data_IF_156280643725
#
_entry.id   IF_156280643725
#
_cell.length_a   1.000
_cell.length_b   1.000
_cell.length_c   1.000
_cell.angle_alpha   90.00
_cell.angle_beta   90.00
_cell.angle_gamma   90.00
#
_symmetry.space_group_name_H-M   'P 1'
#
loop_
_entity.id
_entity.type
_entity.pdbx_description
1 polymer ?
#
# COMPACT_ATOMS: atom_id res chain seq x y z
N UNK A 1 -10.77 -2.60 -10.10
CA UNK A 1 -10.72 -1.72 -11.66
C UNK A 1 -12.14 -0.85 -11.37
N UNK A 2 -12.81 -1.05 -11.11
CA UNK A 2 -14.46 -0.37 -10.84
C UNK A 2 -13.82 1.71 -10.26
N UNK A 3 -13.09 1.33 -9.44
CA UNK A 3 -12.53 2.67 -9.01
C UNK A 3 -11.35 3.28 -9.92
N UNK A 4 -10.53 2.32 -10.55
CA UNK A 4 -9.99 3.22 -11.96
C UNK A 4 -11.10 3.91 -12.72
N UNK A 5 -11.82 3.12 -13.06
CA UNK A 5 -13.18 3.66 -14.32
C UNK A 5 -14.06 4.88 -13.88
N UNK A 6 -14.46 4.87 -12.02
CA UNK A 6 -15.08 6.09 -11.62
C UNK A 6 -13.66 7.46 -11.40
N UNK A 7 -12.59 7.35 -11.10
CA UNK A 7 -11.84 8.52 -11.17
C UNK A 7 -11.65 9.11 -12.54
N UNK A 8 -11.59 8.07 -13.69
CA UNK A 8 -11.40 8.19 -14.96
C UNK A 8 -12.79 8.85 -15.35
N UNK A 9 -14.17 8.62 -15.36
CA UNK A 9 -15.08 9.34 -14.55
C UNK A 9 -15.26 10.54 -14.73
N UNK A 10 -15.24 10.93 -13.43
CA UNK A 10 -14.91 12.08 -12.90
C UNK A 10 -13.78 13.01 -13.37
N UNK A 11 -12.70 12.64 -13.78
CA UNK A 11 -11.71 13.87 -14.18
C UNK A 11 -12.16 14.25 -15.36
N UNK A 12 -13.24 13.57 -16.19
CA UNK A 12 -13.86 14.05 -17.25
C UNK A 12 -15.26 14.81 -16.89
N UNK A 13 -15.49 14.09 -16.11
CA UNK A 13 -16.59 15.13 -15.63
C UNK A 13 -16.16 16.89 -15.35
N UNK A 14 -15.48 16.70 -14.64
CA UNK A 14 -14.63 17.74 -14.12
C UNK A 14 -13.96 18.70 -15.44
N UNK A 15 -13.69 18.22 -16.30
CA UNK A 15 -13.06 18.94 -17.37
C UNK A 15 -13.57 18.86 -18.92
N UNK A 16 -15.40 18.90 -19.21
CA UNK A 16 -15.82 18.91 -19.71
C UNK A 16 -15.28 19.02 -21.29
N UNK A 17 -15.05 20.50 -21.23
CA UNK A 17 -14.36 21.00 -22.34
C UNK A 17 -13.26 20.97 -23.06
N UNK A 18 -12.58 19.40 -22.29
CA UNK A 18 -11.27 18.85 -22.85
C UNK A 18 -11.52 17.92 -23.73
N UNK A 19 -10.61 17.92 -24.74
CA UNK A 19 -10.83 16.89 -26.42
C UNK A 19 -10.80 15.24 -25.94
N UNK A 20 -9.67 15.48 -24.97
CA UNK A 20 -8.77 13.81 -24.47
C UNK A 20 -8.99 13.98 -23.31
N UNK A 21 -8.99 12.87 -22.40
CA UNK A 21 -8.66 12.36 -21.20
C UNK A 21 -8.38 10.84 -21.51
N UNK A 22 -7.09 11.41 -21.71
CA UNK A 22 -5.97 9.90 -21.97
C UNK A 22 -5.94 9.22 -21.10
N UNK A 23 -5.75 7.73 -20.80
CA UNK A 23 -6.03 7.21 -19.01
C UNK A 23 -4.47 6.01 -19.55
N UNK A 24 -3.72 5.35 -18.72
CA UNK A 24 -3.34 4.88 -18.46
C UNK A 24 -3.29 3.95 -16.75
N UNK A 25 -3.33 2.53 -16.72
CA UNK A 25 -3.56 2.05 -15.17
C UNK A 25 -2.10 0.82 -15.29
N UNK A 26 -1.89 0.67 -14.12
CA UNK A 26 -1.50 -0.66 -13.36
C UNK A 26 -2.09 -0.85 -12.11
N UNK A 27 -2.89 -2.49 -11.92
CA UNK A 27 -3.46 -3.03 -11.15
C UNK A 27 -3.07 -3.99 -10.48
N UNK A 28 -2.93 -4.62 -9.66
CA UNK A 28 -2.29 -6.21 -8.88
C UNK A 28 -3.32 -5.96 -8.03
N UNK A 29 -3.51 -7.69 -8.01
CA UNK A 29 -4.32 -8.19 -7.05
C UNK A 29 -3.56 -8.29 -5.62
N UNK A 30 -4.51 -7.83 -4.21
CA UNK A 30 -3.76 -7.75 -3.28
C UNK A 30 -4.06 -8.70 -2.31
N UNK A 31 -5.83 -9.60 -2.73
CA UNK A 31 -6.12 -10.36 -1.79
C UNK A 31 -5.58 -11.41 -1.35
N UNK A 32 -4.97 -12.03 -2.24
CA UNK A 32 -4.26 -13.03 -1.76
C UNK A 32 -3.28 -13.44 -1.31
N UNK A 33 -2.69 -12.07 -0.70
CA UNK A 33 -1.10 -11.91 -0.01
C UNK A 33 -0.22 -12.44 -0.32
N UNK A 34 -0.22 -12.93 -1.98
CA UNK A 34 0.71 -13.22 -2.83
C UNK A 34 0.92 -12.47 -4.27
N UNK A 35 0.78 -11.12 -3.74
CA UNK A 35 0.84 -9.79 -4.65
C UNK A 35 1.68 -9.89 -5.87
N UNK A 36 2.96 -10.14 -5.69
CA UNK A 36 4.05 -9.97 -6.07
C UNK A 36 3.94 -11.38 -7.74
N UNK A 37 3.63 -12.18 -7.56
CA UNK A 37 3.58 -13.60 -8.01
C UNK A 37 2.44 -13.43 -9.13
N UNK A 38 1.62 -12.76 -9.53
CA UNK A 38 0.75 -12.58 -10.98
C UNK A 38 1.25 -11.03 -11.74
N UNK A 39 1.75 -11.41 -13.12
CA UNK A 39 1.37 -10.11 -13.84
C UNK A 39 0.40 -9.14 -13.71
N UNK A 40 0.71 -7.62 -13.29
CA UNK A 40 -0.35 -6.77 -13.05
C UNK A 40 -0.76 -6.94 -14.55
N UNK A 41 -2.57 -6.44 -13.99
CA UNK A 41 -2.89 -5.64 -14.89
C UNK A 41 -3.16 -4.56 -15.63
N UNK A 42 -2.51 -4.30 -16.90
CA UNK A 42 -2.71 -3.00 -17.73
C UNK A 42 -3.02 -2.87 -17.94
N UNK A 43 -3.70 -1.59 -18.89
CA UNK A 43 -4.76 -1.04 -19.50
C UNK A 43 -3.96 0.40 -19.49
N UNK A 44 -4.36 0.62 -21.40
CA UNK A 44 -3.96 2.27 -21.88
C UNK A 44 -5.28 2.72 -22.40
N UNK A 45 -5.25 3.95 -23.25
CA UNK A 45 -6.40 4.50 -23.68
C UNK A 45 -5.99 5.84 -24.53
N UNK A 46 -5.63 5.83 -25.07
CA UNK A 46 -5.54 7.10 -26.37
C UNK A 46 -6.76 8.37 -26.34
N UNK A 47 -7.84 7.93 -26.08
CA UNK A 47 -9.24 8.75 -25.94
C UNK A 47 -9.41 9.68 -27.17
N UNK A 48 -9.09 8.87 -28.53
CA UNK A 48 -9.47 9.62 -29.97
C UNK A 48 -8.26 10.80 -30.26
N UNK A 49 -6.64 10.32 -29.39
CA UNK A 49 -5.56 10.58 -29.87
C UNK A 49 -4.94 10.19 -30.99
N UNK A 50 -4.02 10.13 -31.71
CA UNK A 50 -3.26 9.29 -32.89
C UNK A 50 -3.09 7.89 -31.97
N UNK A 51 -3.03 6.72 -32.72
CA UNK A 51 -3.10 5.63 -31.69
C UNK A 51 -1.41 5.38 -31.28
N UNK A 52 -1.70 4.81 -30.26
CA UNK A 52 -0.37 4.82 -29.59
C UNK A 52 0.75 6.09 -28.80
N UNK A 53 0.15 7.26 -29.09
CA UNK A 53 0.45 8.49 -29.27
C UNK A 53 0.47 8.78 -27.57
N UNK A 54 -0.35 8.39 -27.07
CA UNK A 54 -1.40 9.16 -25.65
C UNK A 54 -0.83 7.86 -24.34
N UNK A 55 -2.36 7.13 -24.56
CA UNK A 55 -1.99 5.94 -23.57
C UNK A 55 -1.00 4.54 -23.62
N UNK A 56 -0.36 4.72 -24.19
CA UNK A 56 0.94 3.40 -24.38
C UNK A 56 2.05 4.44 -24.05
N UNK A 57 2.55 5.77 -23.94
CA UNK A 57 3.48 6.69 -23.46
C UNK A 57 3.24 6.54 -21.73
N UNK A 58 2.24 6.60 -21.61
CA UNK A 58 1.75 7.09 -20.31
C UNK A 58 2.00 5.39 -19.36
N UNK A 59 1.33 4.61 -19.88
CA UNK A 59 1.86 3.26 -19.36
C UNK A 59 3.26 2.56 -19.61
N UNK A 60 4.03 3.30 -20.00
CA UNK A 60 5.60 3.14 -20.28
C UNK A 60 6.36 3.97 -18.69
N UNK A 61 5.47 5.05 -19.02
CA UNK A 61 6.16 5.58 -17.71
C UNK A 61 5.69 4.98 -16.28
N UNK A 62 4.43 4.54 -16.36
CA UNK A 62 4.08 3.59 -15.06
C UNK A 62 5.03 2.96 -14.96
N UNK A 63 5.07 1.68 -16.18
CA UNK A 63 6.11 0.46 -15.55
C UNK A 63 7.35 1.35 -15.29
N UNK A 64 8.15 1.99 -15.48
CA UNK A 64 9.47 2.25 -15.02
C UNK A 64 9.10 2.80 -13.83
N UNK A 65 8.27 3.45 -13.22
CA UNK A 65 8.07 3.78 -11.70
C UNK A 65 7.91 2.55 -10.34
N UNK A 66 7.51 1.39 -10.92
CA UNK A 66 7.26 0.54 -10.48
C UNK A 66 5.87 0.47 -9.33
N UNK A 67 5.24 1.38 -9.29
CA UNK A 67 3.93 1.88 -8.36
C UNK A 67 2.82 1.02 -9.65
N UNK A 68 2.31 0.10 -8.25
CA UNK A 68 1.69 -0.83 -8.37
C UNK A 68 0.41 -0.26 -7.81
N UNK A 69 -1.15 -0.24 -8.24
CA UNK A 69 -2.62 0.13 -8.10
C UNK A 69 -2.61 1.67 -8.84
N UNK A 70 -2.46 2.09 -9.61
CA UNK A 70 -2.39 3.60 -9.98
C UNK A 70 -3.09 3.49 -11.21
N UNK A 71 -3.67 4.71 -11.65
CA UNK A 71 -4.23 5.17 -12.63
C UNK A 71 -4.15 6.59 -12.69
N UNK A 72 -4.05 6.98 -13.90
CA UNK A 72 -2.98 8.32 -14.76
C UNK A 72 -4.33 8.74 -15.42
N UNK A 73 -4.44 10.11 -15.56
CA UNK A 73 -5.57 10.30 -16.30
C UNK A 73 -4.55 11.90 -17.04
N UNK A 74 -4.79 11.83 -18.20
CA UNK A 74 -3.78 12.98 -18.46
C UNK A 74 -5.00 13.89 -19.51
N UNK A 75 -5.51 14.88 -19.34
CA UNK A 75 -6.57 15.91 -19.77
C UNK A 75 -5.66 16.79 -20.92
N UNK A 76 -6.20 17.13 -21.75
CA UNK A 76 -5.70 17.47 -23.15
C UNK A 76 -6.60 18.79 -23.70
N UNK A 77 -6.39 19.93 -23.67
CA UNK A 77 -6.73 20.89 -24.69
C UNK A 77 -5.69 21.35 -25.89
N UNK A 78 -6.48 21.92 -26.91
CA UNK A 78 -6.24 21.76 -28.16
C UNK A 78 -5.87 23.19 -28.18
N UNK A 79 -5.07 24.04 -28.24
CA UNK A 79 -3.99 25.16 -28.04
C UNK A 79 -4.19 25.75 -29.86
N UNK A 80 -4.22 24.88 -30.71
CA UNK A 80 -4.54 25.20 -32.13
C UNK A 80 -2.73 25.27 -32.71
N UNK A 81 -2.20 24.49 -31.63
CA UNK A 81 -0.81 24.00 -32.50
C UNK A 81 -1.10 22.71 -32.73
N UNK A 82 -0.25 22.03 -33.83
CA UNK A 82 -0.50 20.69 -33.94
C UNK A 82 1.61 20.05 -33.71
N UNK A 83 1.30 18.90 -32.55
CA UNK A 83 2.76 18.30 -31.80
C UNK A 83 3.24 17.46 -32.37
N UNK A 84 2.10 17.09 -33.64
CA UNK A 84 3.05 15.79 -34.56
C UNK A 84 3.10 14.30 -32.99
N UNK A 85 2.87 13.25 -33.94
CA UNK A 85 3.35 11.51 -33.38
C UNK A 85 4.26 11.96 -31.70
N UNK A 86 5.46 12.57 -32.27
CA UNK A 86 6.51 12.42 -31.62
C UNK A 86 6.37 13.78 -30.37
N UNK A 87 5.73 14.57 -30.44
CA UNK A 87 5.62 15.34 -29.88
C UNK A 87 4.75 15.27 -28.51
N UNK A 88 3.60 14.39 -29.33
CA UNK A 88 2.33 14.19 -28.13
C UNK A 88 2.81 13.02 -27.44
N UNK A 89 3.69 11.92 -27.66
CA UNK A 89 4.23 11.12 -27.10
C UNK A 89 5.26 11.46 -26.09
N UNK A 90 5.91 12.65 -26.25
CA UNK A 90 6.84 13.69 -25.12
C UNK A 90 5.59 13.82 -24.22
N UNK A 91 5.04 14.67 -24.42
CA UNK A 91 3.93 15.52 -23.85
C UNK A 91 3.37 14.62 -22.92
N UNK A 92 2.68 13.47 -23.57
CA UNK A 92 2.18 13.01 -22.42
C UNK A 92 3.25 11.90 -21.56
N UNK A 93 4.43 11.51 -21.85
CA UNK A 93 5.40 10.87 -20.90
C UNK A 93 5.64 12.01 -19.93
N UNK A 94 5.49 13.42 -19.95
CA UNK A 94 6.05 14.47 -19.05
C UNK A 94 5.08 14.39 -18.52
N UNK A 95 3.86 14.83 -18.63
CA UNK A 95 2.62 14.78 -18.32
C UNK A 95 2.40 13.71 -16.88
N UNK A 96 3.02 12.75 -17.20
CA UNK A 96 2.50 11.56 -16.84
C UNK A 96 3.75 11.66 -15.41
N UNK A 97 5.00 11.70 -15.80
CA UNK A 97 6.47 11.74 -14.77
C UNK A 97 5.81 12.75 -13.60
N UNK A 98 5.13 13.64 -14.07
CA UNK A 98 5.37 14.67 -13.39
C UNK A 98 3.97 14.64 -12.56
N UNK A 99 3.40 14.18 -12.81
CA UNK A 99 1.89 13.88 -11.92
C UNK A 99 1.89 12.68 -11.02
N UNK A 100 3.04 11.84 -11.41
CA UNK A 100 3.58 10.78 -10.66
C UNK A 100 4.72 11.60 -9.24
N UNK A 101 5.69 12.29 -9.60
CA UNK A 101 6.55 12.82 -8.88
C UNK A 101 5.74 13.97 -7.65
N UNK A 102 4.66 14.45 -8.33
CA UNK A 102 3.90 15.24 -7.60
C UNK A 102 2.93 14.65 -6.21
N UNK A 103 2.62 13.61 -6.87
CA UNK A 103 1.71 11.95 -6.00
C UNK A 103 2.13 11.72 -4.54
N UNK A 104 1.86 11.92 -3.43
CA UNK A 104 1.99 11.46 -2.47
C UNK A 104 1.96 10.10 -2.43
N UNK A 105 2.75 9.33 -2.20
CA UNK A 105 3.44 7.42 -2.33
C UNK A 105 3.26 7.31 -0.99
N UNK A 106 2.92 5.78 -0.91
CA UNK A 106 2.47 4.77 0.38
C UNK A 106 3.49 3.79 -0.15
N UNK A 107 3.99 2.87 0.39
CA UNK A 107 4.50 1.30 0.74
C UNK A 107 3.59 0.81 1.16
N UNK A 108 2.98 -0.11 0.69
CA UNK A 108 1.98 -1.38 0.96
C UNK A 108 3.33 -2.59 1.44
N UNK A 109 2.72 -2.72 3.24
CA UNK A 109 3.46 -3.53 4.02
C UNK A 109 2.68 -4.69 4.45
N UNK A 110 3.26 -5.87 4.41
CA UNK A 110 2.07 -6.81 5.25
C UNK A 110 2.74 -6.94 6.70
N UNK A 111 1.29 -7.04 6.99
CA UNK A 111 1.34 -7.37 8.56
C UNK A 111 0.79 -8.73 8.44
N UNK A 112 1.54 -9.59 9.46
CA UNK A 112 1.17 -10.74 10.41
C UNK A 112 0.37 -10.56 11.43
N UNK A 113 -1.13 -11.33 11.42
CA UNK A 113 -1.97 -11.41 12.59
C UNK A 113 -1.59 -12.32 13.58
N UNK A 114 -1.74 -12.18 14.74
CA UNK A 114 -1.25 -13.45 15.48
C UNK A 114 -1.94 -13.45 16.59
N UNK A 115 -2.87 -14.83 17.36
CA UNK A 115 -3.86 -14.43 18.31
C UNK A 115 -3.22 -15.02 19.51
N UNK A 116 -3.11 -14.01 20.33
CA UNK A 116 -2.35 -14.28 21.84
C UNK A 116 -3.78 -14.76 22.98
N UNK A 117 -3.94 -15.84 23.12
CA UNK A 117 -4.63 -15.84 24.16
C UNK A 117 -4.26 -15.99 25.91
N UNK A 118 -4.86 -15.25 26.28
CA UNK A 118 -4.15 -15.30 27.75
C UNK A 118 -5.56 -15.19 29.08
N UNK A 119 -5.36 -15.40 30.16
CA UNK A 119 -5.73 -15.28 31.43
C UNK A 119 -6.78 -13.63 30.93
N UNK A 120 -8.23 -13.80 31.25
CA UNK A 120 -8.81 -12.30 31.31
C UNK A 120 -8.15 -11.31 32.81
N UNK A 121 -7.75 -12.07 33.74
CA UNK A 121 -6.83 -11.00 34.65
C UNK A 121 -5.56 -10.57 34.16
N UNK A 122 -5.06 -11.30 33.31
CA UNK A 122 -3.85 -10.29 32.81
C UNK A 122 -3.75 -9.62 31.85
N UNK A 123 -4.79 -9.87 31.05
CA UNK A 123 -4.95 -9.13 29.60
C UNK A 123 -4.86 -7.59 29.51
N UNK A 124 -5.51 -7.11 30.21
CA UNK A 124 -5.45 -5.88 30.11
C UNK A 124 -3.88 -4.80 30.56
N UNK A 125 -3.13 -5.68 31.66
CA UNK A 125 -1.49 -5.52 32.16
C UNK A 125 -0.96 -6.10 30.38
N UNK A 126 -1.34 -6.97 29.81
CA UNK A 126 -0.39 -7.37 28.73
C UNK A 126 -0.44 -6.48 27.46
N UNK A 127 -1.77 -5.88 27.57
CA UNK A 127 -2.34 -5.09 26.37
C UNK A 127 -1.44 -3.61 26.62
N UNK A 128 -1.62 -2.80 28.23
CA UNK A 128 -0.91 -1.98 28.20
C UNK A 128 0.78 -1.82 27.93
N UNK A 129 1.19 -2.76 28.21
CA UNK A 129 2.57 -3.19 28.27
C UNK A 129 2.99 -3.59 26.69
N UNK A 130 2.24 -3.90 25.95
CA UNK A 130 2.58 -3.95 24.33
C UNK A 130 2.68 -2.67 23.80
N UNK A 131 1.16 -2.16 24.15
CA UNK A 131 1.10 -0.62 23.81
C UNK A 131 2.47 0.67 24.41
N UNK A 132 2.81 -0.10 25.71
CA UNK A 132 3.99 1.31 26.20
C UNK A 132 5.33 1.47 25.43
N UNK A 133 5.58 -0.26 24.95
CA UNK A 133 6.25 -0.73 24.06
C UNK A 133 6.64 0.35 22.40
N UNK A 134 5.43 0.19 21.99
CA UNK A 134 4.78 0.80 20.89
C UNK A 134 4.49 2.02 20.58
N UNK A 135 4.99 2.85 20.96
CA UNK A 135 4.33 4.77 21.14
C UNK A 135 3.76 4.39 19.80
N UNK A 136 1.98 4.95 19.32
CA UNK A 136 1.51 5.20 17.98
C UNK A 136 2.30 6.18 17.36
N UNK A 137 3.52 6.91 17.99
CA UNK A 137 4.10 7.94 17.01
C UNK A 137 5.52 7.50 15.96
N UNK A 138 5.78 6.30 16.41
CA UNK A 138 6.88 5.48 15.57
C UNK A 138 6.72 5.65 14.10
N UNK A 139 6.34 6.55 13.26
CA UNK A 139 6.32 6.48 11.64
C UNK A 139 7.63 5.55 10.94
N UNK A 140 7.55 4.77 10.56
CA UNK A 140 8.10 4.16 9.47
C UNK A 140 9.35 3.52 10.10
N UNK A 141 9.82 2.04 9.54
CA UNK A 141 10.63 1.31 9.68
C UNK A 141 12.50 2.44 9.55
N UNK A 142 12.89 2.28 11.04
CA UNK A 142 14.50 2.74 10.29
C UNK A 142 15.10 1.71 10.36
N UNK A 143 15.27 1.94 9.05
CA UNK A 143 16.74 1.02 8.74
C UNK A 143 18.11 1.50 9.29
N UNK A 144 18.70 1.53 10.50
CA UNK A 144 19.73 1.99 10.72
C UNK A 144 20.38 0.46 11.31
N UNK A 145 21.79 0.50 10.54
CA UNK A 145 22.55 -0.52 10.10
C UNK A 145 23.11 -1.02 11.90
N UNK A 146 22.64 -2.33 12.66
CA UNK A 146 23.15 -3.06 13.06
C UNK A 146 23.42 -4.36 13.45
N UNK A 147 23.69 -5.10 13.90
CA UNK A 147 24.47 -6.55 12.98
C UNK A 147 23.26 -7.69 14.29
N UNK A 148 22.21 -6.98 15.11
CA UNK A 148 21.42 -7.51 15.70
C UNK A 148 20.25 -7.16 14.92
N UNK A 149 19.30 -8.06 14.90
CA UNK A 149 17.99 -7.91 14.02
C UNK A 149 17.29 -7.46 15.36
N UNK A 150 16.29 -5.91 14.82
CA UNK A 150 15.93 -5.14 16.19
C UNK A 150 14.18 -6.10 16.28
N UNK A 151 14.34 -6.32 17.82
CA UNK A 151 13.06 -7.17 17.97
C UNK A 151 11.71 -6.09 16.88
N UNK A 152 10.83 -7.55 17.12
CA UNK A 152 9.68 -7.08 16.34
C UNK A 152 8.65 -6.61 16.80
N UNK A 153 8.42 -5.03 16.18
CA UNK A 153 7.63 -4.60 16.60
C UNK A 153 5.88 -5.09 16.64
N UNK A 154 5.55 -5.02 17.66
CA UNK A 154 4.12 -5.95 17.70
C UNK A 154 3.00 -4.83 18.32
N UNK A 155 1.87 -4.56 17.47
CA UNK A 155 1.35 -3.71 17.76
C UNK A 155 -0.22 -4.74 18.39
N UNK A 156 -1.25 -3.92 18.97
CA UNK A 156 -2.58 -4.94 19.98
C UNK A 156 -3.69 -4.02 18.55
N UNK A 157 -3.95 -4.58 17.44
CA UNK A 157 -5.04 -3.91 17.14
C UNK A 157 -6.27 -4.58 17.89
N UNK A 158 -6.24 -5.28 18.49
CA UNK A 158 -8.10 -5.63 19.02
C UNK A 158 -7.58 -6.43 20.17
N UNK A 159 -8.71 -6.57 21.15
CA UNK A 159 -8.84 -7.16 22.36
C UNK A 159 -10.39 -8.16 22.52
N UNK A 160 -10.35 -8.76 22.12
CA UNK A 160 -11.28 -10.33 22.03
C UNK A 160 -12.04 -10.73 23.93
N UNK A 161 -12.68 -10.31 24.62
CA UNK A 161 -12.82 -10.31 25.79
C UNK A 161 -13.99 -11.73 26.20
N UNK A 162 -13.49 -12.77 26.47
CA UNK A 162 -14.01 -13.70 27.12
C UNK A 162 -14.46 -13.83 28.38
N UNK A 163 -15.23 -14.98 29.08
CA UNK A 163 -15.33 -15.34 30.05
C UNK A 163 -14.31 -15.68 31.16
N UNK A 164 -13.26 -16.30 30.94
CA UNK A 164 -11.99 -16.89 31.49
C UNK A 164 -10.78 -16.54 30.69
N UNK A 165 -10.83 -16.24 29.26
CA UNK A 165 -9.73 -15.43 28.52
C UNK A 165 -10.22 -14.80 27.41
N UNK A 166 -8.89 -13.68 27.38
CA UNK A 166 -9.63 -12.78 26.00
C UNK A 166 -8.15 -13.33 25.26
N UNK A 167 -8.13 -12.88 24.02
CA UNK A 167 -7.53 -12.82 22.81
C UNK A 167 -7.22 -11.30 22.23
N UNK A 168 -5.93 -11.29 22.44
CA UNK A 168 -5.49 -10.27 22.01
C UNK A 168 -4.74 -10.11 20.46
N UNK A 169 -5.43 -9.81 19.48
CA UNK A 169 -5.11 -9.74 17.96
C UNK A 169 -3.58 -8.47 18.26
N UNK A 170 -2.65 -9.45 17.90
CA UNK A 170 -1.46 -8.78 17.61
C UNK A 170 -0.80 -8.48 16.01
N UNK A 171 -0.30 -7.46 15.57
CA UNK A 171 -0.31 -7.12 14.55
C UNK A 171 1.60 -7.02 14.24
N UNK A 172 2.30 -7.62 13.53
CA UNK A 172 4.05 -7.48 13.42
C UNK A 172 4.01 -7.56 11.57
N UNK A 173 5.18 -6.95 11.61
CA UNK A 173 5.49 -7.10 10.00
C UNK A 173 6.53 -8.40 9.96
N UNK A 174 6.52 -9.02 10.80
CA UNK A 174 7.61 -10.49 11.12
C UNK A 174 6.20 -11.78 10.71
N UNK A 175 6.83 -12.78 10.04
CA UNK A 175 6.07 -13.26 9.72
C UNK A 175 7.02 -15.34 10.40
N UNK A 176 7.71 -15.04 11.66
CA UNK A 176 8.50 -15.61 11.88
C UNK A 176 7.98 -16.06 13.57
N UNK A 177 7.34 -17.18 13.65
CA UNK A 177 7.14 -17.02 14.88
C UNK A 177 8.13 -17.67 16.09
N UNK A 178 8.88 -17.57 15.71
CA UNK A 178 10.17 -18.13 17.04
C UNK A 178 11.02 -16.17 17.31
N UNK A 179 10.42 -15.43 16.25
CA UNK A 179 11.00 -14.00 16.79
C UNK A 179 9.72 -13.60 17.60
N UNK A 180 8.65 -13.94 17.53
CA UNK A 180 7.81 -13.27 18.92
C UNK A 180 7.99 -14.10 19.59
N UNK A 181 8.33 -15.47 20.31
CA UNK A 181 7.96 -16.67 21.26
C UNK A 181 9.10 -15.79 22.35
N UNK A 182 10.23 -15.59 21.99
CA UNK A 182 10.40 -14.81 23.49
C UNK A 182 10.30 -13.05 23.67
N UNK A 183 9.51 -12.65 22.98
CA UNK A 183 8.88 -10.85 23.96
C UNK A 183 7.83 -11.06 24.15
N UNK A 184 6.86 -12.48 23.68
CA UNK A 184 5.72 -13.09 24.33
C UNK A 184 5.87 -13.36 26.06
N UNK A 185 6.51 -14.48 25.67
CA UNK A 185 6.67 -15.47 27.10
C UNK A 185 7.25 -14.58 28.21
N UNK A 186 8.29 -13.16 27.69
CA UNK A 186 8.52 -12.67 28.56
C UNK A 186 7.45 -11.68 29.48
N UNK A 187 6.45 -11.33 28.20
CA UNK A 187 5.34 -10.63 28.71
C UNK A 187 3.90 -11.57 29.55
N UNK A 188 3.68 -13.07 28.94
CA UNK A 188 2.77 -13.79 29.64
C UNK A 188 3.51 -14.79 30.62
N UNK A 189 4.74 -14.46 30.99
CA UNK A 189 5.24 -15.87 31.90
C UNK A 189 5.43 -16.57 31.40
N UNK A 190 5.00 -17.17 30.25
CA UNK A 190 5.72 -18.23 29.47
C UNK A 190 4.08 -19.03 29.53
N UNK A 191 2.82 -18.70 29.92
CA UNK A 191 1.75 -19.09 29.98
C UNK A 191 0.78 -18.38 28.51
N UNK A 192 1.60 -17.86 27.23
CA UNK A 192 0.83 -17.84 26.31
C UNK A 192 1.92 -18.45 25.13
N UNK A 193 1.00 -18.56 24.09
CA UNK A 193 1.22 -18.55 22.69
C UNK A 193 0.56 -18.00 22.04
N UNK A 194 1.80 -17.44 20.71
CA UNK A 194 0.88 -16.28 19.40
C UNK A 194 0.70 -17.98 18.86
N UNK A 195 -0.84 -17.57 18.30
CA UNK A 195 -1.21 -18.64 16.95
C UNK A 195 -1.29 -17.84 16.08
N UNK A 196 -0.96 -18.22 14.35
CA UNK A 196 -0.67 -17.02 13.27
C UNK A 196 -2.48 -17.36 12.92
N UNK A 197 -3.01 -15.62 12.73
CA UNK A 197 -4.61 -15.60 12.77
C UNK A 197 -4.87 -14.83 11.14
N UNK A 198 -3.68 -15.02 10.53
CA UNK A 198 -3.53 -14.25 8.83
C UNK A 198 -2.45 -13.45 8.83
N UNK A 199 -2.85 -12.54 7.90
CA UNK A 199 -2.14 -11.37 7.10
C UNK A 199 -2.86 -10.14 7.00
N UNK A 200 -2.46 -8.77 6.87
CA UNK A 200 -3.04 -7.56 6.26
C UNK A 200 -2.09 -6.61 5.34
N UNK A 201 -2.27 -5.98 4.42
CA UNK A 201 -1.75 -5.09 4.00
C UNK A 201 -1.93 -3.74 4.94
N UNK A 202 -0.73 -3.13 5.16
CA UNK A 202 -1.48 -1.92 5.27
C UNK A 202 -0.67 -0.55 4.43
N UNK A 203 -0.67 0.45 4.42
CA UNK A 203 -0.38 1.94 3.32
C UNK A 203 0.34 2.54 4.98
N UNK A 204 1.74 2.26 4.64
CA UNK A 204 2.56 3.22 5.69
C UNK A 204 3.72 4.22 4.09
N UNK A 205 2.80 5.76 4.82
CA UNK A 205 3.72 6.90 3.74
C UNK A 205 5.38 7.02 3.96
N UNK A 206 5.48 7.11 2.41
CA UNK A 206 6.70 7.03 2.32
C UNK A 206 7.24 8.84 2.37
N UNK A 207 8.49 8.84 3.42
CA UNK A 207 8.60 10.05 3.35
C UNK A 207 8.70 11.25 2.20
N UNK A 208 8.67 12.50 1.98
CA UNK A 208 9.18 13.40 1.20
C UNK A 208 10.82 13.42 0.42
N UNK A 209 10.94 13.29 0.08
CA UNK A 209 12.62 13.07 -0.63
C UNK A 209 13.18 14.56 -0.57
#
# INVERSE_FOLDING_TARGET
>A
MDEARSFIAEVRSTYPDARHHCSALTLTDLSDGHALAAPPTERSNDDGEPSGTAGQPMLDVLRGTGLANTTVVVTRYFGGTLLGTGGLVRAYSEATAQALQAAARVTLTRLHLWDLRVPVAQAGRIEAELRSRNPATASGPTAEGGTTAPAPTIHVEETIWGPTHAVLVLATSCADPELLHAPLAALTRGEGAAEPAGSRLVEVPVPPA
#
